data_IF_494123173538
#
_entry.id   IF_494123173538
#
_cell.length_a   1.000
_cell.length_b   1.000
_cell.length_c   1.000
_cell.angle_alpha   90.00
_cell.angle_beta   90.00
_cell.angle_gamma   90.00
#
_symmetry.space_group_name_H-M   'P 1'
#
loop_
_entity.id
_entity.type
_entity.pdbx_description
1 polymer ?
#
# COMPACT_ATOMS: atom_id res chain seq x y z
N UNK A 1 -12.63 -14.99 -2.83
CA UNK A 1 -13.58 -16.01 -2.62
C UNK A 1 -14.81 -16.27 -3.85
N UNK A 2 -14.49 -17.05 -4.60
CA UNK A 2 -15.40 -16.77 -6.14
C UNK A 2 -16.95 -17.34 -5.10
N UNK A 3 -16.90 -18.02 -4.30
CA UNK A 3 -18.32 -18.62 -3.57
C UNK A 3 -18.48 -18.58 -2.15
N UNK A 4 -17.73 -17.47 -1.32
CA UNK A 4 -17.57 -17.47 0.06
C UNK A 4 -18.06 -16.25 0.11
N UNK A 5 -19.22 -15.90 0.54
CA UNK A 5 -19.60 -14.55 1.62
C UNK A 5 -19.33 -14.15 2.69
N UNK A 6 -19.28 -12.61 2.91
CA UNK A 6 -19.09 -12.47 4.41
C UNK A 6 -20.61 -13.00 4.70
N UNK A 7 -20.09 -12.30 6.36
CA UNK A 7 -22.16 -11.99 6.92
C UNK A 7 -22.75 -11.10 6.52
N UNK A 8 -22.29 -10.47 5.62
CA UNK A 8 -23.40 -9.29 4.39
C UNK A 8 -23.36 -10.01 3.43
N UNK A 9 -22.99 -10.81 3.11
CA UNK A 9 -22.97 -11.16 1.31
C UNK A 9 -22.34 -10.74 0.58
N UNK A 10 -21.08 -9.86 0.78
CA UNK A 10 -20.10 -9.28 0.30
C UNK A 10 -19.33 -10.53 -0.12
N UNK A 11 -18.64 -11.01 -1.23
CA UNK A 11 -17.61 -12.13 -1.87
C UNK A 11 -16.57 -11.70 -0.78
N UNK A 12 -15.91 -12.52 -0.30
CA UNK A 12 -14.68 -12.49 0.88
C UNK A 12 -13.43 -12.38 0.15
N UNK A 13 -12.11 -11.74 0.76
CA UNK A 13 -11.48 -11.62 -0.20
C UNK A 13 -10.31 -13.09 -0.46
N UNK A 14 -9.41 -13.21 -1.17
CA UNK A 14 -9.12 -14.24 -1.48
C UNK A 14 -7.62 -13.38 -1.61
N UNK A 15 -6.76 -14.19 -0.58
CA UNK A 15 -5.35 -13.56 -0.76
C UNK A 15 -4.01 -14.97 -1.28
N UNK A 16 -3.56 -14.33 -1.95
CA UNK A 16 -2.39 -15.31 -1.96
C UNK A 16 -1.13 -14.26 -2.26
N UNK A 17 -0.69 -14.45 -0.71
CA UNK A 17 0.91 -14.05 -0.47
C UNK A 17 1.42 -14.41 0.69
N UNK A 18 2.84 -14.83 0.29
CA UNK A 18 4.02 -15.15 1.22
C UNK A 18 5.53 -13.74 1.10
N UNK A 19 6.33 -14.20 2.69
CA UNK A 19 7.35 -13.28 2.55
C UNK A 19 8.04 -14.40 1.71
N UNK A 20 9.47 -13.38 1.11
CA UNK A 20 10.13 -14.35 0.28
C UNK A 20 11.48 -13.73 0.94
N UNK A 21 12.26 -14.17 0.33
CA UNK A 21 13.95 -14.38 1.05
C UNK A 21 14.51 -13.04 1.12
N UNK A 22 13.95 -12.17 0.35
CA UNK A 22 14.14 -10.73 1.22
C UNK A 22 13.54 -10.20 2.37
N UNK A 23 12.35 -10.54 2.30
CA UNK A 23 11.90 -9.68 3.93
C UNK A 23 12.36 -10.71 4.58
N UNK A 24 12.59 -11.69 4.45
CA UNK A 24 13.54 -12.61 5.69
C UNK A 24 15.39 -11.68 6.43
N UNK A 25 15.42 -11.82 4.81
CA UNK A 25 17.28 -10.75 5.11
C UNK A 25 16.82 -9.48 5.94
N UNK A 26 15.82 -8.95 5.49
CA UNK A 26 15.53 -7.33 6.17
C UNK A 26 15.32 -7.78 7.71
N UNK A 27 15.07 -8.99 7.77
CA UNK A 27 14.35 -9.02 9.39
C UNK A 27 15.58 -9.39 10.30
N UNK A 28 16.32 -9.84 10.09
CA UNK A 28 17.81 -9.90 10.08
C UNK A 28 18.43 -8.79 9.96
N UNK A 29 18.46 -8.41 9.74
CA UNK A 29 19.24 -6.94 9.29
C UNK A 29 18.78 -5.82 10.20
N UNK A 30 16.93 -6.00 10.55
CA UNK A 30 16.53 -4.69 11.76
C UNK A 30 16.74 -5.48 13.09
N UNK A 31 17.39 -6.28 13.18
CA UNK A 31 17.76 -7.09 14.69
C UNK A 31 19.16 -6.81 14.66
N UNK A 32 20.52 -6.32 13.73
CA UNK A 32 21.23 -5.93 13.71
C UNK A 32 21.53 -4.54 14.09
N UNK A 33 21.02 -3.95 13.04
CA UNK A 33 20.46 -2.10 13.02
C UNK A 33 20.43 -1.46 14.63
N UNK A 34 18.75 -2.70 15.17
CA UNK A 34 18.54 -1.57 16.33
C UNK A 34 19.72 -1.98 17.44
N UNK A 35 20.23 -3.52 17.50
CA UNK A 35 21.45 -3.40 18.59
C UNK A 35 22.54 -2.20 18.10
N UNK A 36 22.98 -2.02 17.22
CA UNK A 36 24.07 -1.08 16.98
C UNK A 36 23.49 0.56 16.63
N UNK A 37 22.20 0.76 16.78
CA UNK A 37 21.92 2.14 17.46
C UNK A 37 21.37 2.42 18.67
N UNK A 38 21.12 0.93 19.59
CA UNK A 38 21.09 1.27 20.90
C UNK A 38 22.63 1.22 21.79
N UNK A 39 23.35 0.42 21.07
CA UNK A 39 24.79 0.86 21.75
C UNK A 39 25.12 2.02 21.25
N UNK A 40 25.49 2.57 19.89
CA UNK A 40 25.72 4.02 19.96
C UNK A 40 25.09 5.30 20.44
N UNK A 41 23.62 4.62 21.29
CA UNK A 41 23.10 5.68 22.14
C UNK A 41 23.44 4.94 24.05
N UNK A 42 24.41 4.60 23.77
CA UNK A 42 24.52 4.33 24.85
C UNK A 42 24.00 3.15 25.99
N UNK A 43 23.12 2.30 25.66
CA UNK A 43 22.37 1.45 26.10
C UNK A 43 23.32 0.66 26.15
N UNK A 44 22.92 -0.45 27.57
CA UNK A 44 23.71 -1.60 27.73
C UNK A 44 22.71 -2.64 27.92
N UNK A 45 23.26 -4.10 28.11
CA UNK A 45 22.08 -5.40 28.62
C UNK A 45 21.07 -5.52 27.38
N UNK A 46 21.39 -5.65 26.03
CA UNK A 46 20.50 -5.29 25.02
C UNK A 46 20.07 -6.58 24.27
N UNK A 47 18.85 -6.81 24.61
CA UNK A 47 18.56 -8.28 24.40
C UNK A 47 17.38 -8.21 23.00
N UNK A 48 17.72 -9.03 22.09
CA UNK A 48 17.09 -8.96 20.92
C UNK A 48 15.92 -9.96 20.75
N UNK A 49 14.95 -10.10 20.13
CA UNK A 49 13.69 -10.85 19.92
C UNK A 49 13.16 -10.54 18.73
N UNK A 50 13.13 -12.12 18.39
CA UNK A 50 11.60 -12.45 16.77
C UNK A 50 10.86 -13.37 16.91
N UNK A 51 9.51 -13.03 16.50
CA UNK A 51 8.78 -13.69 16.96
C UNK A 51 8.37 -13.99 15.36
N UNK A 52 7.17 -15.23 15.27
CA UNK A 52 6.88 -15.47 14.18
C UNK A 52 5.74 -14.46 13.62
N UNK A 53 5.46 -13.73 12.63
CA UNK A 53 4.30 -13.06 12.38
C UNK A 53 4.21 -13.19 10.51
N UNK A 54 2.60 -12.38 10.10
CA UNK A 54 2.27 -13.17 9.05
C UNK A 54 1.87 -12.12 8.34
N UNK A 55 1.49 -11.90 7.30
CA UNK A 55 0.90 -10.99 6.34
C UNK A 55 -0.45 -10.66 6.87
N UNK A 56 -0.47 -9.32 6.75
CA UNK A 56 -1.80 -8.79 7.09
C UNK A 56 -1.71 -7.79 8.73
N UNK A 57 -0.35 -8.34 9.63
CA UNK A 57 -0.49 -7.78 10.70
C UNK A 57 0.41 -5.85 10.27
N UNK A 58 0.35 -5.58 9.47
CA UNK A 58 1.01 -4.28 9.42
C UNK A 58 -0.82 -3.59 9.20
N UNK A 59 -1.54 -3.95 8.89
CA UNK A 59 -2.85 -3.23 8.90
C UNK A 59 -2.64 -2.64 6.92
N UNK A 60 -1.58 -2.56 6.66
CA UNK A 60 -1.54 -1.88 5.44
C UNK A 60 -1.51 -2.50 4.04
N UNK A 61 -2.39 -3.17 3.61
CA UNK A 61 -2.83 -4.05 2.19
C UNK A 61 -2.85 -2.86 1.35
N UNK A 62 -1.77 -3.26 0.03
CA UNK A 62 -1.95 -2.33 -0.83
C UNK A 62 -1.54 -2.76 -2.65
N UNK A 63 -2.03 -1.89 -3.29
CA UNK A 63 -1.73 -2.21 -4.57
C UNK A 63 -2.75 -3.42 -5.36
N UNK A 64 -3.91 -3.38 -4.81
CA UNK A 64 -5.07 -3.72 -5.46
C UNK A 64 -5.85 -3.50 -6.68
N UNK A 65 -5.31 -1.94 -6.61
CA UNK A 65 -5.73 -1.19 -8.13
C UNK A 65 -4.73 -0.47 -8.46
N UNK A 66 -4.22 -0.68 -8.55
CA UNK A 66 -2.40 -0.69 -8.91
C UNK A 66 -2.30 1.18 -10.02
N UNK A 67 -1.70 1.77 -9.37
CA UNK A 67 -1.07 3.13 -10.14
C UNK A 67 0.22 2.89 -11.53
N UNK A 68 -0.21 3.41 -12.69
CA UNK A 68 0.90 3.02 -13.78
C UNK A 68 0.68 4.14 -14.97
N UNK A 69 1.74 4.07 -15.68
CA UNK A 69 1.37 4.49 -17.25
C UNK A 69 1.07 3.31 -18.40
N UNK A 70 0.90 2.19 -18.07
CA UNK A 70 -0.33 1.25 -19.33
C UNK A 70 -1.54 0.60 -18.35
N UNK A 71 -2.43 1.36 -19.50
CA UNK A 71 -3.76 0.58 -18.87
C UNK A 71 -3.93 -0.89 -18.89
N UNK A 72 -2.78 -1.42 -19.75
CA UNK A 72 -3.31 -3.50 -19.41
C UNK A 72 -2.09 -3.74 -18.27
N UNK A 73 -1.42 -3.37 -17.61
CA UNK A 73 -0.60 -3.66 -16.61
C UNK A 73 -1.43 -2.62 -15.27
N UNK A 74 -1.80 -1.54 -15.63
CA UNK A 74 -2.30 -0.72 -14.29
C UNK A 74 -3.65 -0.31 -14.40
N UNK A 75 -4.49 -0.17 -13.06
CA UNK A 75 -5.78 0.24 -12.90
C UNK A 75 -6.05 2.06 -13.32
N UNK A 76 -5.48 2.40 -12.52
CA UNK A 76 -5.34 3.71 -12.52
C UNK A 76 -3.87 4.95 -13.15
N UNK A 77 -4.04 6.10 -13.71
CA UNK A 77 -3.13 6.48 -14.59
C UNK A 77 -2.38 7.73 -13.24
N UNK A 78 -1.26 8.10 -13.60
CA UNK A 78 -0.69 9.05 -12.27
C UNK A 78 -1.32 10.06 -11.86
N UNK A 79 -2.26 10.32 -12.18
CA UNK A 79 -3.27 11.36 -11.47
C UNK A 79 -4.65 10.64 -10.48
N UNK A 80 -4.11 9.16 -10.43
CA UNK A 80 -5.16 8.44 -9.57
C UNK A 80 -6.73 8.27 -10.37
N UNK A 81 -6.91 8.93 -11.72
CA UNK A 81 -8.26 8.09 -12.45
C UNK A 81 -8.17 7.23 -13.20
N UNK A 82 -8.69 6.28 -12.89
CA UNK A 82 -9.16 5.55 -14.22
C UNK A 82 -8.49 5.06 -15.04
N UNK A 83 -8.27 4.72 -16.16
CA UNK A 83 -7.87 4.41 -17.35
C UNK A 83 -9.00 4.45 -18.89
N UNK A 84 -9.80 3.51 -17.86
CA UNK A 84 -11.20 3.48 -19.13
C UNK A 84 -12.34 4.02 -18.59
N UNK A 85 -12.13 4.92 -17.51
CA UNK A 85 -13.55 5.58 -16.79
C UNK A 85 -12.75 6.77 -16.52
N UNK A 86 -13.14 8.24 -16.85
CA UNK A 86 -12.54 9.34 -17.23
C UNK A 86 -13.18 9.97 -15.79
N UNK A 87 -14.45 10.03 -15.33
CA UNK A 87 -14.56 10.17 -13.89
C UNK A 87 -14.53 9.37 -12.91
N UNK A 88 -13.81 8.65 -12.97
CA UNK A 88 -13.43 7.61 -11.50
C UNK A 88 -12.29 7.54 -11.36
N UNK A 89 -12.05 7.85 -9.84
CA UNK A 89 -10.75 7.93 -9.28
C UNK A 89 -10.85 7.19 -8.20
N UNK A 90 -9.25 6.56 -7.73
CA UNK A 90 -9.07 5.64 -6.64
C UNK A 90 -8.08 6.14 -5.94
N UNK A 91 -8.33 6.63 -4.58
CA UNK A 91 -7.57 7.29 -3.79
C UNK A 91 -7.13 6.73 -2.23
N UNK A 92 -7.15 5.77 -2.19
CA UNK A 92 -6.74 4.66 -1.03
C UNK A 92 -5.37 3.83 -1.19
N UNK A 93 -5.20 3.09 -0.31
CA UNK A 93 -3.88 2.01 -0.69
C UNK A 93 -3.77 1.46 -1.67
N UNK A 94 -5.05 1.08 -2.14
CA UNK A 94 -5.11 0.34 -3.48
C UNK A 94 -4.42 0.65 -5.14
N UNK A 95 -4.05 2.04 -5.25
CA UNK A 95 -3.38 2.17 -5.89
C UNK A 95 -2.11 2.41 -5.66
N UNK A 96 -1.23 2.16 -4.46
CA UNK A 96 0.08 2.29 -4.71
C UNK A 96 0.55 0.85 -5.08
N UNK A 97 1.93 1.13 -5.32
CA UNK A 97 2.12 -0.13 -6.75
C UNK A 97 3.40 -0.24 -5.54
N UNK A 98 3.84 0.03 -4.53
CA UNK A 98 4.63 -0.41 -3.89
C UNK A 98 4.50 -0.06 -2.09
N UNK A 99 5.32 -0.55 -1.14
CA UNK A 99 4.91 -0.26 0.25
C UNK A 99 6.31 0.47 0.79
N UNK A 100 6.11 1.05 1.32
CA UNK A 100 6.92 1.88 2.43
C UNK A 100 7.25 0.99 3.94
N UNK A 101 8.44 1.66 4.39
CA UNK A 101 8.75 0.86 5.69
C UNK A 101 7.69 1.99 7.07
N UNK A 102 7.65 2.91 6.83
CA UNK A 102 6.68 3.64 7.48
C UNK A 102 5.24 3.56 7.01
N UNK A 103 4.22 4.32 8.12
CA UNK A 103 3.08 4.66 7.94
C UNK A 103 2.10 4.80 6.48
N UNK A 104 1.73 4.62 5.97
CA UNK A 104 1.26 5.78 4.68
C UNK A 104 0.11 5.85 3.87
N UNK A 105 -0.49 6.24 5.68
CA UNK A 105 -2.02 7.37 5.42
C UNK A 105 -1.78 8.84 4.90
N UNK A 106 -0.59 9.68 5.07
CA UNK A 106 -0.25 10.91 5.53
C UNK A 106 -0.12 11.00 3.29
N UNK A 107 0.17 9.84 3.16
CA UNK A 107 0.85 9.47 1.37
C UNK A 107 -0.10 9.49 0.65
N UNK A 108 -1.60 8.69 1.13
CA UNK A 108 -2.63 8.53 0.66
C UNK A 108 -3.18 9.89 0.78
N UNK A 109 -3.24 10.91 1.38
CA UNK A 109 -3.60 12.01 1.99
C UNK A 109 -3.58 13.09 0.80
N UNK A 110 -1.89 12.98 0.86
CA UNK A 110 -1.44 13.96 -0.35
C UNK A 110 -1.60 13.32 -1.90
N UNK A 111 -1.83 12.33 -2.46
CA UNK A 111 -2.49 11.61 -3.34
C UNK A 111 -3.94 11.63 -3.84
N UNK A 112 -4.70 11.74 -2.81
CA UNK A 112 -6.10 12.19 -2.61
C UNK A 112 -6.41 13.83 -3.03
N UNK A 113 -5.52 14.53 -2.36
CA UNK A 113 -5.69 15.68 -2.63
C UNK A 113 -5.04 16.38 -4.23
N UNK A 114 -4.00 15.70 -4.43
CA UNK A 114 -3.96 16.00 -6.01
C UNK A 114 -4.97 15.59 -6.90
N UNK A 115 -5.74 14.06 -6.31
CA UNK A 115 -6.07 13.25 -7.79
C UNK A 115 -7.48 14.50 -7.65
N UNK A 116 -8.24 14.54 -6.27
CA UNK A 116 -9.37 15.95 -6.13
C UNK A 116 -8.90 17.14 -7.70
N UNK A 117 -7.68 17.83 -6.91
CA UNK A 117 -7.69 19.03 -7.65
C UNK A 117 -7.59 18.55 -9.49
N UNK A 118 -7.00 17.65 -9.77
CA UNK A 118 -6.94 17.11 -11.30
C UNK A 118 -8.37 16.77 -11.83
N UNK A 119 -9.22 16.05 -10.85
CA UNK A 119 -10.62 15.96 -11.02
C UNK A 119 -11.43 17.00 -11.53
N UNK A 120 -11.13 18.16 -10.28
CA UNK A 120 -11.74 19.29 -10.69
C UNK A 120 -11.48 20.15 -12.01
N UNK A 121 -10.20 20.28 -11.93
CA UNK A 121 -9.41 20.58 -13.39
C UNK A 121 -10.30 20.10 -14.65
N UNK A 122 -10.33 18.84 -14.56
CA UNK A 122 -10.87 18.14 -15.97
C UNK A 122 -12.48 18.40 -16.36
N UNK A 123 -13.22 18.05 -15.17
CA UNK A 123 -14.56 18.31 -14.66
C UNK A 123 -14.80 19.97 -15.33
N UNK A 124 -14.40 20.72 -14.97
CA UNK A 124 -14.22 22.46 -15.63
C UNK A 124 -13.84 22.70 -16.68
N UNK A 125 -12.93 21.74 -17.45
CA UNK A 125 -12.90 21.55 -18.74
C UNK A 125 -14.20 20.59 -19.73
N UNK A 126 -15.16 20.29 -19.29
CA UNK A 126 -15.54 19.46 -19.91
C UNK A 126 -14.70 18.01 -20.40
N UNK A 127 -13.82 17.67 -19.74
CA UNK A 127 -13.36 16.15 -20.58
C UNK A 127 -14.23 15.15 -20.00
N UNK A 128 -15.13 15.51 -18.95
CA UNK A 128 -16.57 14.26 -18.65
C UNK A 128 -16.86 14.72 -17.56
N UNK A 129 -18.23 14.44 -17.38
CA UNK A 129 -19.49 15.10 -16.68
C UNK A 129 -20.05 14.23 -15.92
#
# INVERSE_FOLDING_TARGET
>A
SKTDLDQWGLPQLDFDVEFKDNEYKMREDILRQIVLMFESAGFRNINTYENETGPGLGIHEMGGARMGWNPRTSVVNKDNQVHSVPNIYITDGAFMTSASCVNPSLTYMAFTARAANHAVSQFKKGTFS
#
